data_IF_747672406699
#
_entry.id   IF_747672406699
#
_cell.length_a   1.000
_cell.length_b   1.000
_cell.length_c   1.000
_cell.angle_alpha   90.00
_cell.angle_beta   90.00
_cell.angle_gamma   90.00
#
_symmetry.space_group_name_H-M   'P 1'
#
loop_
_entity.id
_entity.type
_entity.pdbx_description
1 polymer ?
#
# COMPACT_ATOMS: atom_id res chain seq x y z
N UNK A 1 -24.41 10.81 -13.75
CA UNK A 1 -24.86 9.83 -12.65
C UNK A 1 -24.06 8.39 -13.58
N UNK A 2 -24.33 7.34 -12.16
CA UNK A 2 -23.40 6.00 -12.26
C UNK A 2 -23.56 5.08 -13.58
N UNK A 3 -23.26 4.03 -13.95
CA UNK A 3 -23.68 3.34 -14.82
C UNK A 3 -24.45 1.83 -13.90
N UNK A 4 -25.37 1.96 -14.49
CA UNK A 4 -25.91 0.55 -13.90
C UNK A 4 -26.20 -0.69 -14.69
N UNK A 5 -25.52 -1.92 -14.05
CA UNK A 5 -25.49 -2.90 -14.80
C UNK A 5 -26.61 -4.14 -13.89
N UNK A 6 -27.00 -5.17 -14.91
CA UNK A 6 -27.53 -6.27 -14.92
C UNK A 6 -27.45 -7.30 -15.25
N UNK A 7 -27.19 -8.06 -13.94
CA UNK A 7 -26.18 -9.67 -14.56
C UNK A 7 -26.83 -10.79 -15.76
N UNK A 8 -28.22 -10.03 -15.57
CA UNK A 8 -29.63 -10.77 -16.51
C UNK A 8 -29.45 -9.99 -17.96
N UNK A 9 -28.76 -8.96 -18.23
CA UNK A 9 -28.67 -8.34 -19.54
C UNK A 9 -27.90 -9.09 -20.38
N UNK A 10 -28.07 -9.13 -21.80
CA UNK A 10 -27.31 -9.77 -22.77
C UNK A 10 -26.48 -9.04 -23.13
N UNK A 11 -25.81 -8.27 -23.00
CA UNK A 11 -24.77 -7.18 -23.31
C UNK A 11 -23.82 -7.27 -21.74
N UNK A 12 -24.06 -7.23 -20.84
CA UNK A 12 -23.92 -7.68 -19.38
C UNK A 12 -22.18 -7.86 -19.45
N UNK A 13 -21.51 -8.57 -19.78
CA UNK A 13 -20.33 -8.99 -19.98
C UNK A 13 -19.18 -8.03 -21.11
N UNK A 14 -19.75 -7.37 -21.41
CA UNK A 14 -18.97 -6.14 -22.59
C UNK A 14 -18.87 -5.03 -22.09
N UNK A 15 -20.15 -4.80 -21.34
CA UNK A 15 -20.41 -3.52 -20.17
C UNK A 15 -19.03 -3.29 -18.83
N UNK A 16 -19.19 -5.03 -18.14
CA UNK A 16 -18.56 -5.17 -17.42
C UNK A 16 -17.36 -5.02 -17.52
N UNK A 17 -16.73 -5.76 -18.54
CA UNK A 17 -15.28 -6.52 -19.06
C UNK A 17 -14.64 -4.17 -19.96
N UNK A 18 -15.65 -3.14 -20.20
CA UNK A 18 -15.20 -1.83 -20.04
C UNK A 18 -15.60 -1.44 -19.00
N UNK A 19 -15.87 -1.65 -17.88
CA UNK A 19 -16.25 -0.90 -16.47
C UNK A 19 -14.90 -1.72 -15.79
N UNK A 20 -14.39 -2.33 -16.09
CA UNK A 20 -13.19 -3.51 -15.65
C UNK A 20 -11.75 -2.72 -16.20
N UNK A 21 -11.94 -1.82 -17.23
CA UNK A 21 -10.85 -1.45 -18.23
C UNK A 21 -11.04 -0.10 -18.52
N UNK A 22 -11.92 0.92 -18.40
CA UNK A 22 -12.03 2.47 -17.69
C UNK A 22 -11.13 3.00 -17.18
N UNK A 23 -10.39 2.72 -16.56
CA UNK A 23 -9.37 3.45 -15.12
C UNK A 23 -8.00 3.38 -15.31
N UNK A 24 -7.18 2.97 -16.56
CA UNK A 24 -6.24 2.45 -16.77
C UNK A 24 -4.75 2.94 -17.91
N UNK A 25 -4.75 3.98 -18.10
CA UNK A 25 -3.68 5.26 -19.01
C UNK A 25 -2.67 5.78 -18.24
N UNK A 26 -1.79 4.91 -17.78
CA UNK A 26 -0.30 5.69 -17.57
C UNK A 26 -0.25 6.53 -18.47
N UNK A 27 0.15 8.19 -18.41
CA UNK A 27 0.28 9.07 -19.67
C UNK A 27 1.99 8.92 -19.75
N UNK A 28 2.59 8.12 -21.34
CA UNK A 28 3.58 8.13 -21.56
C UNK A 28 4.78 9.56 -21.20
N UNK A 29 4.09 10.72 -21.19
CA UNK A 29 4.54 11.75 -20.36
C UNK A 29 5.38 11.82 -18.80
N UNK A 30 3.85 11.48 -18.42
CA UNK A 30 4.75 11.32 -16.89
C UNK A 30 6.35 10.95 -16.84
N UNK A 31 6.04 8.96 -17.83
CA UNK A 31 7.26 8.45 -17.16
C UNK A 31 8.81 9.04 -17.89
N UNK A 32 8.73 9.43 -18.92
CA UNK A 32 9.77 10.46 -19.50
C UNK A 32 9.72 11.55 -18.53
N UNK A 33 8.64 12.23 -18.20
CA UNK A 33 9.62 13.50 -17.38
C UNK A 33 10.25 12.72 -15.73
N UNK A 34 9.58 11.91 -15.33
CA UNK A 34 10.20 10.96 -14.17
C UNK A 34 11.66 10.90 -14.83
N UNK A 35 12.16 9.90 -15.55
CA UNK A 35 12.99 9.78 -15.87
C UNK A 35 13.88 10.64 -15.93
N UNK A 36 13.46 11.36 -16.50
CA UNK A 36 14.77 13.04 -16.47
C UNK A 36 14.80 13.12 -15.36
N UNK A 37 13.92 13.33 -14.25
CA UNK A 37 13.86 14.33 -12.73
C UNK A 37 15.09 13.05 -12.17
N UNK A 38 14.81 11.61 -12.30
CA UNK A 38 15.70 10.56 -11.29
C UNK A 38 17.16 10.57 -11.76
N UNK A 39 17.43 11.46 -13.76
CA UNK A 39 18.57 11.10 -13.99
C UNK A 39 19.40 12.48 -13.35
N UNK A 40 18.84 13.33 -12.73
CA UNK A 40 19.46 14.33 -12.91
C UNK A 40 19.33 14.65 -11.40
N UNK A 41 18.68 14.18 -10.29
CA UNK A 41 18.83 14.03 -8.86
C UNK A 41 20.23 12.93 -9.06
N UNK A 42 19.98 11.80 -9.61
CA UNK A 42 21.93 11.06 -9.55
C UNK A 42 22.98 12.04 -9.91
N UNK A 43 22.95 12.57 -10.86
CA UNK A 43 23.98 13.46 -10.97
C UNK A 43 24.41 14.39 -10.56
N UNK A 44 23.31 15.44 -10.01
CA UNK A 44 23.27 16.88 -9.16
C UNK A 44 23.48 16.79 -7.69
N UNK A 45 23.21 15.54 -7.24
CA UNK A 45 22.49 15.42 -6.09
C UNK A 45 21.50 16.13 -5.12
N UNK A 46 21.71 17.35 -4.28
CA UNK A 46 21.27 17.77 -3.21
C UNK A 46 20.82 19.45 -4.16
N UNK A 47 21.41 19.54 -5.06
CA UNK A 47 21.14 20.85 -6.02
C UNK A 47 19.88 20.37 -6.95
N UNK A 48 19.64 19.29 -7.66
CA UNK A 48 18.80 18.98 -8.24
C UNK A 48 17.78 18.94 -7.27
N UNK A 49 17.37 18.22 -6.26
CA UNK A 49 16.22 18.21 -5.39
C UNK A 49 15.72 19.58 -4.61
N UNK A 50 17.14 20.65 -4.74
CA UNK A 50 16.60 21.96 -3.97
C UNK A 50 15.83 22.78 -5.20
N UNK A 51 15.88 22.39 -6.57
CA UNK A 51 15.52 23.06 -7.86
C UNK A 51 14.31 22.40 -8.27
N UNK A 52 14.29 21.38 -7.58
CA UNK A 52 12.48 20.71 -7.83
C UNK A 52 12.01 21.22 -6.81
N UNK A 53 12.17 21.44 -5.74
CA UNK A 53 11.62 21.41 -3.95
C UNK A 53 11.30 23.28 -4.96
N UNK A 54 12.29 24.00 -5.43
CA UNK A 54 11.25 25.64 -5.11
C UNK A 54 10.85 25.59 -6.85
N UNK A 55 10.94 25.02 -7.58
CA UNK A 55 9.89 24.90 -8.44
C UNK A 55 8.55 24.56 -8.61
N UNK A 56 8.08 23.10 -7.89
CA UNK A 56 7.15 22.63 -7.48
C UNK A 56 6.49 22.87 -6.53
N UNK A 57 7.29 23.57 -4.84
CA UNK A 57 6.71 23.29 -3.90
C UNK A 57 7.10 24.92 -3.67
N UNK A 58 7.16 26.37 -4.51
CA UNK A 58 7.36 27.18 -4.24
C UNK A 58 8.07 27.31 -3.34
N UNK A 59 9.76 27.13 -2.52
CA UNK A 59 10.18 26.67 -1.57
C UNK A 59 11.77 26.67 -1.64
N UNK A 60 12.33 28.09 -1.67
CA UNK A 60 13.79 27.87 -1.84
C UNK A 60 14.43 27.75 -0.26
N UNK A 61 15.08 26.45 -0.58
CA UNK A 61 15.89 26.27 0.47
C UNK A 61 17.52 25.82 0.37
N UNK A 62 18.33 25.89 1.59
CA UNK A 62 19.37 25.77 1.13
C UNK A 62 19.70 23.98 1.56
N UNK A 63 20.76 23.42 1.36
CA UNK A 63 20.90 22.26 1.56
C UNK A 63 20.37 21.38 3.30
N UNK A 64 20.75 22.45 4.40
CA UNK A 64 20.91 22.48 5.99
C UNK A 64 19.74 22.72 5.77
N UNK A 65 18.24 23.06 5.42
CA UNK A 65 17.04 23.07 5.38
C UNK A 65 16.27 22.29 4.90
N UNK A 66 16.82 20.85 4.16
CA UNK A 66 15.86 20.15 3.90
C UNK A 66 15.47 19.19 4.79
N UNK A 67 16.28 19.05 5.81
CA UNK A 67 15.78 18.52 7.30
C UNK A 67 14.68 19.27 8.05
N UNK A 68 14.13 18.45 8.56
CA UNK A 68 13.06 19.71 9.39
C UNK A 68 13.54 19.35 10.90
N UNK A 69 14.19 19.91 11.61
CA UNK A 69 14.76 19.72 12.86
C UNK A 69 14.11 19.54 13.53
N UNK A 70 14.00 18.53 15.16
CA UNK A 70 13.26 18.30 16.04
C UNK A 70 12.73 19.35 16.71
N UNK A 71 13.58 20.64 16.41
CA UNK A 71 12.65 22.02 17.89
C UNK A 71 11.76 22.72 16.43
N UNK A 72 11.85 22.04 15.00
CA UNK A 72 10.71 22.72 14.25
C UNK A 72 9.60 22.15 14.57
N UNK A 73 9.59 20.51 14.73
CA UNK A 73 8.59 19.12 15.05
C UNK A 73 8.03 19.77 16.30
N UNK A 74 8.66 19.81 17.83
CA UNK A 74 8.30 20.18 18.55
C UNK A 74 7.57 21.53 18.45
N UNK A 75 7.53 22.43 17.85
CA UNK A 75 7.05 23.83 17.60
C UNK A 75 5.43 23.50 16.95
N UNK A 76 5.66 22.94 15.26
CA UNK A 76 4.58 22.42 15.32
C UNK A 76 3.55 21.46 16.56
N UNK A 77 4.20 20.29 16.35
CA UNK A 77 3.21 19.69 17.47
C UNK A 77 2.51 20.65 18.63
N UNK A 78 3.38 21.40 19.29
CA UNK A 78 2.77 22.50 20.43
C UNK A 78 1.12 22.96 19.84
N UNK A 79 0.94 23.35 18.62
CA UNK A 79 -0.44 23.72 17.85
C UNK A 79 -1.00 22.73 18.01
N UNK A 80 -1.40 21.19 18.02
CA UNK A 80 -1.99 20.79 17.60
C UNK A 80 -2.81 20.58 19.79
N UNK A 81 -4.45 20.71 19.11
CA UNK A 81 -5.30 20.29 19.79
C UNK A 81 -4.94 19.48 20.58
N UNK A 82 -6.03 19.05 21.89
CA UNK A 82 -5.70 17.79 22.49
C UNK A 82 -6.79 16.98 22.20
N UNK A 83 -7.92 17.05 21.47
CA UNK A 83 -8.78 16.52 20.49
C UNK A 83 -8.30 15.82 19.88
N UNK A 84 -7.48 16.33 18.39
CA UNK A 84 -6.66 16.02 17.80
C UNK A 84 -5.66 15.10 17.67
N UNK A 85 -5.22 15.42 19.27
CA UNK A 85 -3.81 14.53 20.17
C UNK A 85 -4.06 13.27 19.96
N UNK A 86 -5.23 13.17 20.96
CA UNK A 86 -6.33 11.89 21.79
C UNK A 86 -6.78 11.60 20.79
N UNK A 87 -7.29 11.27 19.24
CA UNK A 87 -7.35 10.10 18.75
C UNK A 87 -6.47 9.78 17.37
N UNK A 88 -5.10 10.53 17.04
CA UNK A 88 -4.23 9.98 16.96
C UNK A 88 -3.12 8.99 17.65
N UNK A 89 -3.13 9.22 18.78
CA UNK A 89 -2.37 8.71 19.87
C UNK A 89 -3.13 7.30 19.75
N UNK A 90 -4.80 7.10 20.08
CA UNK A 90 -5.75 6.22 19.82
C UNK A 90 -5.29 4.93 18.46
N UNK A 91 -5.39 5.59 17.00
CA UNK A 91 -5.19 5.50 15.96
C UNK A 91 -3.98 4.59 15.91
N UNK A 92 -2.77 5.47 16.66
CA UNK A 92 -1.36 5.09 16.52
C UNK A 92 -1.69 3.69 17.66
N UNK A 93 -1.74 3.84 18.76
CA UNK A 93 -1.95 2.52 19.43
C UNK A 93 -2.92 0.90 18.79
N UNK A 94 -3.71 1.25 18.38
CA UNK A 94 -4.58 0.47 17.31
C UNK A 94 -4.05 -0.49 16.55
N UNK A 95 -3.25 0.15 15.22
CA UNK A 95 -2.41 0.21 14.27
C UNK A 95 -1.33 -0.84 14.53
N UNK A 96 -0.21 0.06 16.02
CA UNK A 96 0.62 -1.31 16.77
C UNK A 96 0.00 -2.27 17.40
N UNK A 97 -1.06 -2.66 18.13
CA UNK A 97 -1.73 -3.79 18.54
C UNK A 97 -1.64 -4.62 17.30
N UNK A 98 -2.39 -4.04 16.58
CA UNK A 98 -2.87 -5.53 15.15
C UNK A 98 -1.34 -5.87 14.10
N UNK A 99 -0.48 -5.08 13.83
CA UNK A 99 0.91 -5.25 13.07
C UNK A 99 1.71 -5.98 14.14
N UNK A 100 1.25 -5.96 15.82
CA UNK A 100 2.46 -6.86 16.25
C UNK A 100 1.99 -8.15 16.18
N UNK A 101 0.76 -8.58 15.50
CA UNK A 101 0.68 -9.38 15.95
C UNK A 101 0.97 -10.73 14.12
N UNK A 102 1.60 -9.45 13.37
CA UNK A 102 1.68 -10.15 11.99
C UNK A 102 3.34 -10.33 11.90
N UNK A 103 4.20 -10.11 13.48
CA UNK A 103 5.30 -10.41 12.83
C UNK A 103 5.45 -12.28 12.84
N UNK A 104 6.50 -12.21 11.60
CA UNK A 104 6.34 -14.14 12.02
C UNK A 104 7.57 -14.65 12.42
N UNK A 105 7.97 -15.86 12.83
CA UNK A 105 8.92 -15.99 13.51
C UNK A 105 10.00 -17.26 12.69
N UNK A 106 11.09 -16.86 13.48
CA UNK A 106 12.08 -18.04 12.81
C UNK A 106 12.06 -19.53 13.11
N UNK A 107 12.66 -20.61 12.12
CA UNK A 107 12.07 -21.96 12.89
C UNK A 107 13.54 -22.61 11.85
N UNK A 108 13.53 -23.59 13.00
CA UNK A 108 14.52 -24.71 13.00
C UNK A 108 14.19 -25.96 13.07
N UNK A 109 14.81 -26.80 12.49
CA UNK A 109 14.41 -28.31 12.38
C UNK A 109 15.41 -29.03 11.62
N UNK A 110 15.54 -30.27 12.47
CA UNK A 110 16.40 -31.62 11.22
C UNK A 110 15.32 -32.54 10.63
N UNK A 111 16.10 -32.60 9.27
CA UNK A 111 15.18 -33.60 8.52
C UNK A 111 15.83 -34.84 8.70
N UNK A 112 14.87 -35.79 8.38
CA UNK A 112 15.30 -37.40 8.58
C UNK A 112 16.83 -37.62 7.92
N UNK A 113 17.69 -36.96 7.01
CA UNK A 113 18.61 -37.48 6.88
C UNK A 113 19.81 -36.60 7.54
N UNK A 114 19.71 -35.72 8.56
CA UNK A 114 19.83 -35.41 9.93
C UNK A 114 20.79 -34.11 9.51
N UNK A 115 19.96 -33.66 8.24
CA UNK A 115 20.16 -31.99 7.61
C UNK A 115 19.45 -30.98 9.00
N UNK A 116 20.09 -29.65 9.38
CA UNK A 116 19.79 -28.89 10.28
C UNK A 116 19.40 -27.81 9.38
N UNK A 117 17.94 -27.49 8.86
CA UNK A 117 17.45 -26.49 8.01
C UNK A 117 16.50 -25.26 8.83
N UNK A 118 16.22 -24.40 7.62
CA UNK A 118 15.48 -23.27 8.94
C UNK A 118 15.32 -22.45 7.97
N UNK A 119 14.70 -21.47 8.52
CA UNK A 119 14.92 -19.48 8.23
C UNK A 119 15.07 -19.02 9.62
N UNK A 120 15.52 -17.33 8.60
CA UNK A 120 15.25 -16.39 9.94
C UNK A 120 14.82 -15.22 9.08
N UNK A 121 13.90 -13.94 10.03
CA UNK A 121 13.03 -13.43 9.45
C UNK A 121 14.46 -12.04 10.63
N UNK A 122 15.05 -11.21 9.09
CA UNK A 122 15.58 -9.47 10.19
C UNK A 122 14.64 -8.43 9.03
N UNK A 123 14.70 -7.43 10.07
CA UNK A 123 14.21 -6.32 9.23
C UNK A 123 15.06 -5.69 8.05
N UNK A 124 14.40 -5.02 7.29
CA UNK A 124 15.53 -3.88 6.57
C UNK A 124 16.13 -3.18 7.34
N UNK A 125 17.24 -2.36 6.86
CA UNK A 125 18.40 -1.71 7.96
C UNK A 125 17.51 -0.09 7.69
N UNK A 126 16.83 0.23 6.32
CA UNK A 126 16.31 1.38 6.63
C UNK A 126 15.07 1.24 5.44
N UNK A 127 13.93 2.09 5.95
CA UNK A 127 12.78 2.69 5.03
C UNK A 127 12.79 3.67 5.11
N UNK A 128 12.70 4.68 3.71
CA UNK A 128 11.73 5.64 3.52
C UNK A 128 10.32 5.58 3.07
N UNK A 129 9.63 6.41 3.78
CA UNK A 129 8.70 6.59 3.90
C UNK A 129 7.85 7.93 2.91
N UNK A 130 7.05 8.07 1.75
CA UNK A 130 6.39 8.93 1.07
C UNK A 130 5.36 9.20 1.72
N UNK A 131 5.06 10.39 2.29
CA UNK A 131 3.78 11.42 2.63
C UNK A 131 3.20 12.24 1.62
N UNK A 132 2.17 12.05 1.23
CA UNK A 132 1.47 12.70 0.68
C UNK A 132 1.39 14.63 0.96
N UNK A 133 1.54 15.30 0.37
CA UNK A 133 1.40 16.60 0.54
C UNK A 133 0.36 16.96 -0.55
N UNK A 134 0.08 18.73 0.26
CA UNK A 134 -0.72 19.27 -0.92
C UNK A 134 -2.41 19.93 -0.04
N UNK A 135 -3.51 19.88 -0.64
CA UNK A 135 -4.52 20.37 -0.16
C UNK A 135 -4.78 19.49 1.14
N UNK A 136 -4.93 18.28 0.96
CA UNK A 136 -4.83 17.37 2.25
C UNK A 136 -3.88 16.92 2.89
N UNK A 137 -3.54 16.83 4.03
CA UNK A 137 -2.46 15.80 5.09
C UNK A 137 -2.86 15.14 5.05
N UNK A 138 -2.09 13.89 5.54
CA UNK A 138 -2.32 12.60 5.40
C UNK A 138 -1.96 12.19 6.91
N UNK A 139 -1.99 12.38 8.40
CA UNK A 139 -1.18 12.23 8.82
C UNK A 139 -1.51 10.47 9.70
N UNK A 140 -2.35 9.66 9.21
CA UNK A 140 -3.17 8.97 8.90
C UNK A 140 -2.14 7.76 8.38
N UNK A 141 -1.90 8.47 7.22
CA UNK A 141 -1.20 7.63 6.06
C UNK A 141 0.56 7.71 6.70
N UNK A 142 0.84 8.42 7.43
CA UNK A 142 2.38 8.29 7.96
C UNK A 142 2.59 7.16 8.69
N UNK A 143 1.14 7.02 10.20
CA UNK A 143 0.95 6.04 10.85
C UNK A 143 0.85 4.39 10.34
N UNK A 144 0.23 4.43 9.16
CA UNK A 144 0.10 3.37 8.37
C UNK A 144 1.04 2.65 7.91
N UNK A 145 2.22 3.62 7.59
CA UNK A 145 3.43 2.83 6.93
C UNK A 145 4.42 3.07 7.79
N UNK A 146 4.54 4.23 8.83
CA UNK A 146 5.59 4.15 10.05
C UNK A 146 5.58 2.99 10.90
N UNK A 147 4.43 2.81 11.50
CA UNK A 147 4.50 2.41 12.85
C UNK A 147 4.71 0.49 12.55
N UNK A 148 4.26 -0.23 10.90
CA UNK A 148 4.16 -1.37 11.01
C UNK A 148 6.19 -1.41 10.63
N UNK A 149 6.38 -0.57 9.93
CA UNK A 149 7.95 -0.41 10.02
C UNK A 149 9.11 -0.43 10.88
N UNK A 150 8.79 0.08 11.97
CA UNK A 150 9.05 0.18 13.60
C UNK A 150 8.58 -1.12 14.45
N UNK A 151 7.55 -1.69 14.35
CA UNK A 151 6.86 -3.07 14.32
C UNK A 151 8.23 -4.00 14.10
N UNK A 152 8.59 -4.11 12.69
CA UNK A 152 9.32 -5.24 11.96
C UNK A 152 10.75 -5.26 12.62
N UNK A 153 11.08 -3.63 13.44
CA UNK A 153 11.88 -3.59 14.11
C UNK A 153 13.10 -2.75 12.74
N UNK A 154 12.68 -1.85 12.04
CA UNK A 154 13.90 -1.17 10.93
C UNK A 154 13.94 -0.24 11.99
N UNK A 155 15.77 -0.44 11.76
CA UNK A 155 16.24 0.83 12.63
C UNK A 155 16.46 2.56 12.16
N UNK A 156 15.90 2.69 11.13
CA UNK A 156 16.16 3.87 10.54
C UNK A 156 15.21 4.38 9.36
N UNK A 157 14.36 4.96 9.78
CA UNK A 157 13.11 5.34 9.01
C UNK A 157 13.08 7.10 9.02
N UNK A 158 13.25 7.20 7.47
CA UNK A 158 12.85 8.55 6.77
C UNK A 158 11.72 8.95 5.95
N UNK A 159 10.94 9.74 6.29
CA UNK A 159 10.27 10.68 5.80
C UNK A 159 10.55 11.98 4.33
N UNK A 160 9.59 11.56 3.77
CA UNK A 160 9.70 12.64 2.84
C UNK A 160 8.09 13.34 2.83
N UNK A 161 8.07 15.06 3.11
CA UNK A 161 6.73 15.15 3.14
C UNK A 161 6.94 16.50 2.23
N UNK A 162 6.36 17.22 1.85
CA UNK A 162 6.26 18.33 1.15
C UNK A 162 5.75 19.16 1.87
N UNK A 163 6.43 20.77 1.94
CA UNK A 163 5.74 21.73 2.57
C UNK A 163 5.74 22.64 1.62
N UNK A 164 4.74 22.62 0.61
CA UNK A 164 4.38 24.02 -0.65
C UNK A 164 4.38 25.13 0.63
N UNK A 165 5.04 26.26 -0.43
CA UNK A 165 5.07 27.49 0.67
C UNK A 165 5.79 27.99 2.05
N UNK A 166 6.55 26.34 2.46
CA UNK A 166 6.80 26.13 3.60
C UNK A 166 5.98 25.77 4.85
N UNK A 167 4.79 25.52 4.39
CA UNK A 167 3.54 25.33 5.20
C UNK A 167 3.96 23.87 6.00
N UNK A 168 4.02 23.49 7.22
CA UNK A 168 4.39 22.34 8.03
C UNK A 168 3.31 22.01 8.33
N UNK A 169 2.75 20.75 8.57
CA UNK A 169 0.97 20.36 8.82
C UNK A 169 1.58 19.90 10.23
N UNK A 170 0.90 19.98 11.63
CA UNK A 170 1.32 19.87 12.94
C UNK A 170 0.84 18.29 13.22
N UNK A 171 0.27 17.99 12.19
CA UNK A 171 -0.76 16.31 12.88
C UNK A 171 0.23 15.58 11.84
N UNK A 172 1.19 15.68 10.69
CA UNK A 172 1.75 14.93 10.02
C UNK A 172 3.15 14.54 11.38
N UNK A 173 3.13 16.02 12.12
CA UNK A 173 4.49 16.10 12.44
C UNK A 173 4.49 15.31 13.93
N UNK A 174 3.31 15.40 14.72
CA UNK A 174 2.70 14.68 15.87
C UNK A 174 2.31 13.27 15.25
N UNK A 175 2.35 12.75 14.32
CA UNK A 175 2.36 11.69 13.67
C UNK A 175 3.58 10.51 13.63
N UNK A 176 4.12 11.81 13.00
CA UNK A 176 6.01 11.08 12.60
C UNK A 176 6.65 11.08 14.12
N UNK A 177 6.62 11.52 15.66
CA UNK A 177 6.64 11.26 16.80
C UNK A 177 6.11 9.97 17.11
N UNK A 178 4.84 10.15 17.22
CA UNK A 178 4.02 8.70 17.60
C UNK A 178 4.36 8.07 17.17
N UNK A 179 4.67 7.35 15.86
CA UNK A 179 5.17 6.55 14.88
C UNK A 179 7.04 6.07 15.14
N UNK A 180 7.35 7.33 15.75
CA UNK A 180 9.07 6.93 16.12
C UNK A 180 9.98 7.14 15.06
N UNK A 181 9.40 8.17 13.71
CA UNK A 181 10.38 8.48 12.52
C UNK A 181 11.98 9.16 13.16
N UNK A 182 12.85 8.62 12.24
CA UNK A 182 13.90 9.14 13.07
C UNK A 182 14.52 10.74 11.73
N UNK A 183 14.06 10.71 10.87
CA UNK A 183 14.37 11.91 9.61
C UNK A 183 13.46 12.16 9.29
N UNK A 184 13.02 13.65 9.30
CA UNK A 184 11.86 14.05 8.09
C UNK A 184 12.73 15.06 7.39
N UNK A 185 11.97 14.59 5.61
CA UNK A 185 12.59 15.87 4.54
C UNK A 185 11.70 16.75 4.01
N UNK A 186 11.87 17.86 3.78
CA UNK A 186 10.61 18.96 3.21
C UNK A 186 10.93 18.72 2.14
N UNK A 187 10.47 17.58 1.09
CA UNK A 187 10.68 16.95 -0.52
C UNK A 187 9.59 16.19 -1.25
N UNK A 188 8.98 16.49 -1.99
CA UNK A 188 8.00 15.77 -2.38
C UNK A 188 8.30 15.49 -3.81
N UNK A 189 7.36 15.01 -5.06
CA UNK A 189 7.27 14.47 -5.89
C UNK A 189 8.25 13.23 -6.48
N UNK A 190 8.67 12.95 -7.43
CA UNK A 190 9.80 12.19 -8.09
C UNK A 190 10.78 12.63 -7.63
N UNK A 191 11.62 13.18 -7.35
CA UNK A 191 12.94 13.75 -6.80
C UNK A 191 12.94 13.32 -5.54
N UNK A 192 11.83 13.20 -4.44
CA UNK A 192 11.76 12.62 -2.97
C UNK A 192 12.28 11.06 -3.14
N UNK A 193 11.53 10.77 -4.44
CA UNK A 193 11.86 8.92 -4.47
C UNK A 193 12.99 8.79 -4.85
N UNK A 194 13.62 9.49 -5.86
CA UNK A 194 15.53 8.88 -6.49
C UNK A 194 15.96 9.97 -5.30
N UNK A 195 15.79 10.58 -4.42
CA UNK A 195 16.99 10.96 -3.15
C UNK A 195 16.52 9.75 -1.99
N UNK A 196 16.10 9.34 -1.63
CA UNK A 196 15.66 7.93 -1.13
C UNK A 196 16.18 6.57 -1.82
N UNK A 197 16.06 6.40 -3.04
CA UNK A 197 16.47 5.42 -3.39
C UNK A 197 18.65 5.42 -3.84
N UNK A 198 18.85 6.88 -4.29
CA UNK A 198 20.31 6.60 -4.60
C UNK A 198 21.11 7.51 -3.73
N UNK A 199 20.38 7.97 -2.66
CA UNK A 199 21.14 9.01 -1.65
C UNK A 199 21.61 10.88 -2.23
N UNK A 200 21.71 11.06 -1.77
CA UNK A 200 22.27 13.04 -1.84
C UNK A 200 23.26 13.05 -0.80
N UNK A 201 24.07 14.47 -1.02
CA UNK A 201 24.81 14.58 -0.12
C UNK A 201 24.17 14.73 1.53
N UNK A 202 22.94 15.31 1.25
CA UNK A 202 21.87 15.29 3.01
C UNK A 202 21.09 13.51 2.93
N UNK A 203 20.88 13.47 1.78
CA UNK A 203 20.17 12.27 2.17
C UNK A 203 20.43 11.23 2.51
N UNK A 204 20.50 9.85 3.23
CA UNK A 204 21.12 8.93 3.06
C UNK A 204 20.52 7.89 2.16
N UNK A 205 20.57 7.17 1.71
CA UNK A 205 19.48 6.27 0.49
C UNK A 205 18.90 5.03 2.01
N UNK A 206 18.13 4.45 1.28
CA UNK A 206 17.42 3.45 2.01
C UNK A 206 17.24 2.29 1.20
N UNK A 207 16.65 1.32 2.02
CA UNK A 207 16.81 -0.17 1.20
C UNK A 207 15.30 -0.56 0.40
N UNK A 208 14.15 0.06 1.27
CA UNK A 208 12.94 0.06 1.15
C UNK A 208 11.82 1.41 1.15
N UNK A 209 11.26 1.67 0.18
CA UNK A 209 10.35 3.33 -0.03
C UNK A 209 9.09 2.61 -0.04
N UNK A 210 7.80 3.19 0.74
CA UNK A 210 6.64 3.16 0.77
C UNK A 210 5.68 4.08 0.72
N UNK A 211 4.36 4.36 0.86
CA UNK A 211 3.71 5.42 1.04
C UNK A 211 3.03 5.29 -0.32
N UNK A 212 2.12 6.33 -0.32
CA UNK A 212 1.44 6.32 -1.68
C UNK A 212 1.47 7.71 -2.04
N UNK A 213 1.50 7.75 -3.40
CA UNK A 213 1.31 9.40 -4.37
C UNK A 213 0.46 9.18 -5.55
N UNK A 214 0.90 10.53 -6.07
CA UNK A 214 0.48 10.91 -7.15
C UNK A 214 1.38 9.63 -8.24
N UNK A 215 0.71 9.99 -9.76
CA UNK A 215 1.01 9.63 -10.87
C UNK A 215 2.55 9.35 -11.37
N UNK A 216 3.42 10.58 -10.40
CA UNK A 216 4.81 11.44 -10.35
C UNK A 216 5.20 10.14 -10.09
N UNK A 217 4.85 10.17 -8.28
CA UNK A 217 5.33 8.98 -7.63
C UNK A 217 5.19 7.59 -8.05
N UNK A 218 4.42 7.12 -8.43
CA UNK A 218 3.83 5.77 -8.79
C UNK A 218 4.61 5.61 -9.66
N UNK A 219 5.30 5.98 -11.28
CA UNK A 219 6.13 5.74 -11.60
C UNK A 219 7.32 6.04 -11.05
N UNK A 220 7.88 6.90 -10.62
CA UNK A 220 9.36 7.03 -10.28
C UNK A 220 9.71 5.90 -8.79
N UNK A 221 8.57 5.38 -7.97
CA UNK A 221 8.71 3.89 -7.44
C UNK A 221 8.67 2.69 -8.32
N UNK A 222 8.53 2.86 -9.36
CA UNK A 222 8.63 1.71 -11.00
C UNK A 222 9.69 2.12 -11.15
N UNK A 223 10.28 2.77 -11.41
CA UNK A 223 11.62 2.76 -11.94
C UNK A 223 12.75 2.62 -11.01
N UNK A 224 12.60 3.17 -9.67
CA UNK A 224 13.52 2.57 -8.53
C UNK A 224 13.90 0.93 -8.62
N UNK A 225 12.49 0.79 -8.63
CA UNK A 225 12.58 -0.78 -8.44
C UNK A 225 13.66 -1.71 -8.72
N UNK A 226 14.30 -2.38 -7.75
CA UNK A 226 15.24 -3.39 -8.00
C UNK A 226 16.51 -2.11 -7.69
N UNK A 227 16.49 -1.41 -7.84
CA UNK A 227 17.70 -0.70 -6.80
C UNK A 227 17.16 -0.47 -5.80
N UNK A 228 16.20 -0.08 -5.09
CA UNK A 228 15.83 -0.13 -3.94
C UNK A 228 14.02 -1.14 -3.81
N UNK A 229 13.57 -1.66 -3.26
CA UNK A 229 12.52 -2.48 -2.85
C UNK A 229 11.72 -1.10 -2.68
N UNK A 230 10.20 -1.65 -3.38
CA UNK A 230 8.97 -0.52 -2.89
C UNK A 230 7.78 -1.44 -1.99
N UNK A 231 6.93 -1.02 -1.90
CA UNK A 231 5.31 -1.62 -1.24
C UNK A 231 4.88 -1.94 -2.38
N UNK A 232 3.88 -1.23 -3.19
CA UNK A 232 2.99 -1.31 -4.45
C UNK A 232 3.00 -0.19 -5.57
N UNK A 233 2.55 -0.43 -6.54
CA UNK A 233 2.12 0.80 -7.52
C UNK A 233 0.61 1.16 -7.32
N UNK A 234 0.30 2.28 -6.65
CA UNK A 234 -0.84 2.77 -6.49
C UNK A 234 -1.72 2.99 -7.12
N UNK A 235 -2.50 2.70 -7.77
CA UNK A 235 -3.46 3.87 -8.72
C UNK A 235 -4.50 4.36 -7.33
N UNK A 236 -5.42 4.82 -8.82
CA UNK A 236 -6.83 5.08 -7.78
C UNK A 236 -7.48 4.75 -7.11
N UNK A 237 -7.82 5.30 -6.24
CA UNK A 237 -8.69 4.37 -4.96
C UNK A 237 -9.79 3.45 -5.10
N UNK A 238 -10.04 2.64 -4.51
CA UNK A 238 -11.13 1.86 -5.21
C UNK A 238 -12.17 1.72 -3.63
N UNK A 239 -13.27 1.13 -3.63
CA UNK A 239 -14.39 0.68 -3.01
C UNK A 239 -15.47 0.09 -3.66
N UNK A 240 -15.66 -1.20 -3.24
CA UNK A 240 -16.85 -2.07 -3.62
C UNK A 240 -17.62 -2.32 -2.82
N UNK A 241 -19.17 -2.16 -2.49
CA UNK A 241 -19.67 -2.60 -1.69
C UNK A 241 -20.60 -3.53 -1.98
N UNK A 242 -21.05 -4.33 -1.25
CA UNK A 242 -22.35 -5.54 -1.54
C UNK A 242 -22.75 -5.37 -0.38
N UNK A 243 -24.01 -5.23 -1.00
CA UNK A 243 -25.39 -5.14 0.13
C UNK A 243 -26.34 -5.37 -0.27
N UNK A 244 -27.25 -5.89 0.93
CA UNK A 244 -28.91 -6.52 0.89
C UNK A 244 -29.70 -5.47 0.77
N UNK A 245 -30.85 -5.47 0.57
CA UNK A 245 -32.04 -4.57 0.62
C UNK A 245 -32.84 -4.34 2.04
N UNK A 246 -32.06 -4.78 2.91
CA UNK A 246 -32.66 -4.79 4.68
C UNK A 246 -30.91 -3.62 4.97
N UNK A 247 -30.43 -2.84 4.71
CA UNK A 247 -29.48 -1.47 5.00
C UNK A 247 -30.33 -0.66 4.21
N UNK A 248 -29.48 0.54 5.47
CA UNK A 248 -29.96 1.70 5.03
C UNK A 248 -29.49 2.44 3.78
N UNK A 249 -29.91 2.91 2.86
CA UNK A 249 -29.24 3.68 1.46
C UNK A 249 -28.71 4.84 1.99
N UNK A 250 -29.13 5.23 2.69
CA UNK A 250 -27.93 6.39 2.85
C UNK A 250 -26.87 6.24 3.56
N UNK A 251 -26.80 4.95 4.13
CA UNK A 251 -25.37 4.57 5.16
C UNK A 251 -24.32 4.12 3.75
N UNK A 252 -25.01 3.07 2.98
CA UNK A 252 -24.38 2.93 1.75
C UNK A 252 -23.87 3.60 0.84
N UNK A 253 -24.76 5.09 0.50
CA UNK A 253 -24.51 6.17 -0.12
C UNK A 253 -23.69 6.62 0.57
N UNK A 254 -23.02 7.04 1.74
CA UNK A 254 -22.00 7.98 2.77
C UNK A 254 -20.87 6.84 2.12
N UNK A 255 -21.13 5.57 2.57
CA UNK A 255 -19.81 4.61 2.45
C UNK A 255 -19.37 4.45 0.88
N UNK A 256 -20.16 4.69 -0.18
CA UNK A 256 -19.30 4.99 -1.64
C UNK A 256 -19.10 6.15 -1.67
N UNK A 257 -19.59 7.27 -1.13
CA UNK A 257 -18.63 9.13 -1.15
C UNK A 257 -17.86 9.09 -0.39
N UNK A 258 -17.34 8.34 0.46
CA UNK A 258 -16.13 8.07 1.82
C UNK A 258 -14.71 8.02 0.54
N UNK A 259 -14.99 7.09 -0.77
CA UNK A 259 -13.56 7.01 -1.42
C UNK A 259 -13.96 7.47 -2.89
N UNK A 260 -15.20 8.29 -3.06
CA UNK A 260 -15.46 9.04 -4.03
C UNK A 260 -14.59 10.79 -4.19
N UNK A 261 -14.65 10.79 -2.48
CA UNK A 261 -14.18 12.31 -1.97
C UNK A 261 -12.48 12.09 -2.45
N UNK A 262 -11.79 11.12 -2.37
CA UNK A 262 -10.73 11.13 -2.11
C UNK A 262 -9.78 11.33 -3.87
N UNK A 263 -10.31 11.20 -5.01
CA UNK A 263 -9.76 11.91 -6.27
C UNK A 263 -10.91 11.37 -7.75
N UNK A 264 -10.90 12.60 -8.42
CA UNK A 264 -11.68 12.75 -9.53
C UNK A 264 -11.83 11.15 -10.14
N UNK A 265 -10.71 9.97 -10.22
CA UNK A 265 -10.47 9.16 -11.09
C UNK A 265 -11.05 7.90 -9.94
N UNK A 266 -10.99 8.10 -8.58
CA UNK A 266 -12.01 7.37 -7.24
C UNK A 266 -12.99 6.12 -8.34
N UNK A 267 -12.29 5.30 -7.79
CA UNK A 267 -14.00 4.28 -8.61
C UNK A 267 -14.90 3.62 -7.28
N UNK A 268 -16.23 3.85 -7.45
CA UNK A 268 -16.84 3.10 -6.26
C UNK A 268 -18.06 2.30 -6.74
N UNK A 269 -18.67 1.17 -6.70
CA UNK A 269 -19.20 0.14 -6.85
C UNK A 269 -20.40 0.16 -5.85
N UNK A 270 -21.45 -0.51 -6.32
CA UNK A 270 -22.12 -1.38 -5.46
C UNK A 270 -22.61 -2.52 -6.11
N UNK A 271 -22.83 -3.35 -5.25
CA UNK A 271 -23.27 -4.98 -6.10
C UNK A 271 -24.57 -4.99 -5.12
N UNK A 272 -25.52 -5.34 -5.65
CA UNK A 272 -26.51 -5.82 -5.20
C UNK A 272 -28.08 -6.50 -5.74
N UNK A 273 -28.36 -7.56 -4.35
CA UNK A 273 -29.37 -8.25 -5.31
C UNK A 273 -30.93 -8.00 -5.43
N UNK A 274 -31.63 -6.37 -4.95
CA UNK A 274 -31.82 -5.69 -5.09
C UNK A 274 -32.21 -4.22 -6.11
N UNK A 275 -32.93 -4.41 -7.02
CA UNK A 275 -32.31 -3.47 -8.08
C UNK A 275 -32.99 -1.52 -7.55
N UNK A 276 -34.25 -2.13 -6.64
CA UNK A 276 -35.31 -1.02 -6.33
C UNK A 276 -34.02 -0.20 -5.08
N UNK A 277 -33.41 -1.13 -4.63
CA UNK A 277 -32.58 -0.47 -3.33
C UNK A 277 -31.34 0.06 -3.81
N UNK A 278 -30.79 -0.52 -4.58
CA UNK A 278 -29.86 0.08 -5.98
C UNK A 278 -30.17 1.13 -6.64
N UNK A 279 -31.25 1.56 -6.73
CA UNK A 279 -31.94 3.18 -7.11
C UNK A 279 -31.97 4.24 -5.81
N UNK A 280 -32.35 3.63 -4.95
CA UNK A 280 -32.82 4.17 -3.76
C UNK A 280 -31.09 4.72 -3.02
N UNK A 281 -30.09 3.63 -3.41
CA UNK A 281 -28.91 4.07 -3.20
C UNK A 281 -28.21 5.30 -3.79
N UNK A 282 -28.60 5.28 -5.38
CA UNK A 282 -28.02 6.08 -6.42
C UNK A 282 -29.03 7.54 -5.95
N UNK A 283 -29.64 7.35 -5.40
CA UNK A 283 -31.28 8.67 -5.10
C UNK A 283 -30.32 9.47 -4.19
N UNK A 284 -29.66 8.72 -3.26
CA UNK A 284 -29.04 9.03 -1.79
C UNK A 284 -27.58 9.71 -1.89
N UNK A 285 -26.66 9.21 -3.13
CA UNK A 285 -25.84 9.75 -3.55
C UNK A 285 -25.84 10.84 -3.91
N UNK A 286 -26.77 11.18 -4.78
CA UNK A 286 -26.99 12.24 -5.50
C UNK A 286 -27.70 13.72 -4.29
N UNK A 287 -28.29 12.92 -3.55
CA UNK A 287 -28.89 14.06 -2.61
C UNK A 287 -27.47 14.47 -1.66
N UNK A 288 -27.08 13.72 -1.22
CA UNK A 288 -25.77 13.93 -0.44
C UNK A 288 -24.72 14.44 -1.39
N UNK A 289 -24.22 14.70 -2.16
CA UNK A 289 -23.52 15.27 -3.27
C UNK A 289 -23.93 16.96 -3.41
N UNK A 290 -25.06 17.07 -2.72
CA UNK A 290 -25.34 18.77 -2.77
C UNK A 290 -24.79 19.32 -1.43
N UNK A 291 -24.48 19.09 -0.42
CA UNK A 291 -24.07 19.19 0.78
C UNK A 291 -22.76 18.90 1.50
N UNK A 292 -21.87 18.01 0.40
CA UNK A 292 -20.65 18.05 0.35
C UNK A 292 -19.81 19.11 0.19
N UNK A 293 -18.74 18.98 1.36
CA UNK A 293 -17.79 20.10 1.17
C UNK A 293 -16.86 19.38 -0.63
N UNK A 294 -16.59 18.62 -0.85
CA UNK A 294 -15.54 18.11 -2.21
C UNK A 294 -16.42 17.56 -3.02
N UNK A 295 -17.80 18.32 -3.08
CA UNK A 295 -18.44 17.73 -3.90
C UNK A 295 -18.65 17.51 -5.47
N UNK A 296 -17.33 18.69 -5.88
CA UNK A 296 -17.10 18.40 -7.24
C UNK A 296 -16.06 17.74 -7.61
N UNK A 297 -15.42 17.01 -6.50
CA UNK A 297 -14.54 15.46 -6.68
C UNK A 297 -15.65 14.55 -6.49
N UNK A 298 -16.42 14.55 -5.73
CA UNK A 298 -16.81 13.14 -5.36
C UNK A 298 -18.02 13.04 -6.31
N UNK A 299 -18.11 14.02 -6.88
CA UNK A 299 -19.50 13.93 -8.41
C UNK A 299 -18.92 13.83 -9.72
N UNK A 300 -17.54 14.08 -9.88
CA UNK A 300 -16.62 13.56 -11.10
C UNK A 300 -16.44 12.29 -10.96
N UNK A 301 -15.89 11.97 -9.56
CA UNK A 301 -15.81 9.83 -9.84
C UNK A 301 -16.81 9.27 -9.61
N UNK A 302 -18.45 9.53 -8.98
CA UNK A 302 -19.17 9.01 -9.21
C UNK A 302 -19.80 9.11 -10.31
N UNK A 303 -20.06 10.09 -11.39
CA UNK A 303 -20.30 10.06 -12.70
C UNK A 303 -19.65 9.51 -13.67
N UNK A 304 -18.56 9.58 -13.94
CA UNK A 304 -17.97 8.87 -14.58
C UNK A 304 -17.00 7.57 -14.01
N UNK A 305 -17.20 7.26 -13.34
CA UNK A 305 -16.33 5.40 -12.25
C UNK A 305 -17.48 4.83 -11.66
N UNK A 306 -18.42 5.56 -10.97
CA UNK A 306 -19.63 5.39 -9.83
C UNK A 306 -20.11 4.15 -11.43
N UNK A 307 -20.72 2.64 -10.17
CA UNK A 307 -21.65 1.64 -11.33
C UNK A 307 -22.69 1.07 -10.06
N UNK A 308 -23.62 0.75 -10.39
CA UNK A 308 -24.35 0.00 -9.57
C UNK A 308 -24.90 -1.48 -10.62
N UNK A 309 -24.26 -2.54 -9.80
CA UNK A 309 -24.68 -4.01 -10.51
C UNK A 309 -25.44 -4.80 -9.77
N UNK A 310 -26.64 -4.82 -10.64
CA UNK A 310 -28.13 -5.97 -9.69
C UNK A 310 -27.52 -7.07 -10.28
N UNK A 311 -27.60 -7.72 -9.45
CA UNK A 311 -27.01 -9.85 -9.61
C UNK A 311 -28.23 -10.42 -9.20
N UNK A 312 -28.38 -11.75 -9.08
CA UNK A 312 -29.29 -12.73 -9.11
C UNK A 312 -28.99 -13.17 -7.44
N UNK A 313 -27.89 -13.46 -6.85
CA UNK A 313 -27.89 -13.84 -5.61
C UNK A 313 -26.49 -13.27 -5.05
N UNK A 314 -26.04 -13.71 -4.05
CA UNK A 314 -24.69 -13.70 -3.37
C UNK A 314 -23.53 -13.97 -3.73
N UNK A 315 -23.62 -15.64 -4.40
CA UNK A 315 -22.57 -16.45 -4.85
C UNK A 315 -22.12 -15.53 -6.13
N UNK A 316 -22.99 -15.28 -7.12
CA UNK A 316 -22.46 -14.30 -8.26
C UNK A 316 -21.93 -12.79 -7.80
N UNK A 317 -22.36 -12.07 -6.53
CA UNK A 317 -22.01 -10.92 -5.82
C UNK A 317 -20.72 -11.28 -5.66
N UNK A 318 -19.90 -12.29 -4.94
CA UNK A 318 -18.93 -12.80 -4.41
C UNK A 318 -17.79 -13.47 -6.02
N UNK A 319 -18.62 -13.56 -7.16
CA UNK A 319 -17.59 -13.75 -8.23
C UNK A 319 -17.64 -12.67 -8.89
N UNK A 320 -18.26 -11.83 -8.92
CA UNK A 320 -18.12 -10.51 -9.69
C UNK A 320 -17.13 -9.74 -9.04
N UNK A 321 -17.22 -9.65 -7.68
CA UNK A 321 -16.22 -8.89 -6.66
C UNK A 321 -14.65 -9.39 -6.72
N UNK A 322 -14.63 -11.03 -6.95
CA UNK A 322 -13.24 -11.91 -7.37
C UNK A 322 -12.67 -11.06 -8.63
N UNK A 323 -13.76 -10.87 -9.69
CA UNK A 323 -13.23 -10.43 -10.54
C UNK A 323 -12.80 -8.68 -11.01
N UNK A 324 -12.93 -8.26 -9.83
CA UNK A 324 -13.28 -6.70 -9.61
C UNK A 324 -11.73 -6.76 -8.83
N UNK A 325 -11.65 -7.25 -8.02
CA UNK A 325 -10.61 -7.43 -6.69
C UNK A 325 -10.30 -6.36 -6.10
N UNK A 326 -11.14 -5.80 -5.99
CA UNK A 326 -11.17 -4.22 -5.29
C UNK A 326 -9.88 -3.75 -4.04
N UNK A 327 -10.02 -2.44 -4.03
CA UNK A 327 -8.81 -2.65 -2.86
C UNK A 327 -9.83 -2.23 -1.60
N UNK A 328 -11.30 -1.78 -1.31
CA UNK A 328 -11.75 -1.96 0.10
C UNK A 328 -13.00 -2.97 -0.68
N UNK A 329 -13.46 -3.78 0.38
CA UNK A 329 -14.65 -4.54 -0.14
C UNK A 329 -15.52 -4.15 1.31
N UNK A 330 -16.55 -4.05 1.34
CA UNK A 330 -17.58 -3.40 2.10
C UNK A 330 -18.83 -4.56 2.05
N UNK A 331 -18.93 -5.32 3.53
CA UNK A 331 -19.82 -6.77 2.96
C UNK A 331 -21.15 -6.67 3.73
N UNK A 332 -21.81 -5.94 3.43
CA UNK A 332 -23.18 -5.48 4.28
C UNK A 332 -24.22 -6.51 4.12
N UNK A 333 -24.11 -7.52 4.43
CA UNK A 333 -25.22 -8.42 3.86
C UNK A 333 -25.21 -9.59 5.62
N UNK A 334 -26.39 -10.14 5.52
CA UNK A 334 -27.37 -10.63 6.83
C UNK A 334 -26.06 -11.57 7.66
N UNK A 335 -25.43 -12.33 6.18
CA UNK A 335 -24.28 -13.26 6.89
C UNK A 335 -22.57 -12.51 6.05
N UNK A 336 -21.75 -11.96 5.92
CA UNK A 336 -21.07 -10.99 5.74
C UNK A 336 -20.09 -12.24 6.23
N UNK A 337 -19.63 -13.28 7.43
CA UNK A 337 -18.43 -13.75 7.44
C UNK A 337 -18.73 -15.34 6.71
N UNK A 338 -20.06 -15.85 6.35
CA UNK A 338 -20.47 -16.54 5.21
C UNK A 338 -20.30 -16.28 3.88
N UNK A 339 -20.00 -15.00 3.27
CA UNK A 339 -19.71 -14.36 2.03
C UNK A 339 -18.17 -14.42 2.48
N UNK A 340 -17.81 -13.49 3.39
CA UNK A 340 -16.26 -13.61 2.92
C UNK A 340 -15.48 -14.63 2.85
N UNK A 341 -16.18 -15.87 2.82
CA UNK A 341 -14.77 -16.96 3.03
C UNK A 341 -15.24 -17.55 0.97
N UNK A 342 -16.03 -16.94 0.70
CA UNK A 342 -16.03 -17.27 -0.91
C UNK A 342 -15.10 -16.13 -1.96
N UNK A 343 -14.18 -15.00 -0.87
CA UNK A 343 -13.85 -13.73 -1.53
C UNK A 343 -12.29 -14.29 -1.63
N UNK A 344 -11.70 -14.12 -2.42
CA UNK A 344 -10.44 -14.42 -2.55
C UNK A 344 -9.40 -13.43 -3.10
N UNK A 345 -9.83 -12.28 -3.23
CA UNK A 345 -9.50 -10.78 -4.29
C UNK A 345 -9.95 -9.88 -3.19
N UNK A 346 -9.26 -8.93 -2.67
CA UNK A 346 -9.82 -8.00 -2.19
C UNK A 346 -8.21 -7.44 -1.28
N UNK A 347 -8.36 -5.91 -1.42
CA UNK A 347 -7.08 -5.32 -0.55
C UNK A 347 -7.51 -5.53 1.15
N UNK A 348 -8.87 -5.12 1.73
CA UNK A 348 -9.52 -5.25 2.91
C UNK A 348 -10.64 -5.72 2.76
N UNK A 349 -11.23 -6.16 3.62
CA UNK A 349 -12.72 -6.93 3.98
C UNK A 349 -13.16 -6.54 5.19
N UNK A 350 -14.41 -5.30 5.32
CA UNK A 350 -15.21 -4.62 6.08
C UNK A 350 -16.54 -5.68 6.22
N UNK A 351 -16.54 -6.17 7.35
CA UNK A 351 -17.85 -7.09 7.46
C UNK A 351 -18.81 -6.55 8.24
N UNK A 352 -19.79 -6.47 7.91
CA UNK A 352 -21.46 -5.99 8.60
C UNK A 352 -21.40 -4.98 8.26
N UNK A 353 -22.66 -4.23 8.61
CA UNK A 353 -23.22 -2.84 8.02
C UNK A 353 -22.41 -1.68 9.40
N UNK A 354 -21.87 -2.22 10.01
CA UNK A 354 -21.45 -1.50 11.44
C UNK A 354 -19.93 -1.04 11.30
N UNK A 355 -19.52 -1.48 10.23
CA UNK A 355 -17.68 -1.26 9.76
C UNK A 355 -17.40 -0.98 8.72
N UNK A 356 -17.61 0.60 8.82
CA UNK A 356 -17.56 1.24 7.29
C UNK A 356 -16.17 1.54 6.96
N UNK A 357 -15.51 1.73 5.83
CA UNK A 357 -13.95 1.99 5.14
C UNK A 357 -13.46 2.75 5.93
N UNK A 358 -14.06 3.77 6.64
CA UNK A 358 -13.37 4.79 7.03
C UNK A 358 -13.02 4.25 8.63
N UNK A 359 -13.67 3.55 9.10
CA UNK A 359 -13.11 3.08 10.47
C UNK A 359 -11.60 2.55 10.10
N UNK A 360 -11.55 1.47 9.17
CA UNK A 360 -10.54 0.94 8.56
C UNK A 360 -9.67 2.09 8.48
N UNK A 361 -9.69 3.20 7.58
CA UNK A 361 -8.68 3.87 7.32
C UNK A 361 -8.11 5.00 8.51
N UNK A 362 -8.60 4.89 9.31
CA UNK A 362 -8.42 6.26 10.73
C UNK A 362 -7.97 4.84 12.09
N UNK A 363 -8.83 4.09 12.30
CA UNK A 363 -8.68 3.95 13.74
C UNK A 363 -8.85 2.28 13.58
N UNK A 364 -9.10 1.61 12.66
CA UNK A 364 -9.54 0.03 12.85
C UNK A 364 -8.32 -0.88 13.30
N UNK A 365 -7.07 -0.29 12.98
CA UNK A 365 -5.97 -1.08 12.90
C UNK A 365 -5.35 -1.72 11.71
N UNK A 366 -6.20 -2.01 11.11
CA UNK A 366 -5.52 -3.05 9.66
C UNK A 366 -4.91 -1.74 9.02
N UNK A 367 -4.05 -1.72 7.78
CA UNK A 367 -3.31 -0.93 7.09
C UNK A 367 -4.19 -0.56 6.01
N UNK A 368 -4.88 0.69 5.83
CA UNK A 368 -5.13 1.00 4.41
C UNK A 368 -4.44 1.49 3.38
N UNK A 369 -3.13 1.14 3.53
CA UNK A 369 -2.76 1.54 2.04
C UNK A 369 -2.11 -0.03 1.55
N UNK A 370 -3.88 -0.31 0.30
CA UNK A 370 -3.89 -1.68 -0.15
C UNK A 370 -3.35 -1.79 -1.58
N UNK A 371 -3.43 -2.50 -2.14
CA UNK A 371 -3.44 -2.92 -3.44
C UNK A 371 -4.79 -2.13 -4.39
N UNK A 372 -4.23 -1.46 -5.13
CA UNK A 372 -5.17 -0.91 -6.26
C UNK A 372 -5.22 -1.80 -7.58
N UNK A 373 -6.48 -0.86 -8.38
CA UNK A 373 -5.98 -1.85 -9.96
C UNK A 373 -5.93 -3.51 -9.88
N UNK A 374 -6.76 -3.66 -9.39
CA UNK A 374 -6.90 -5.20 -9.39
C UNK A 374 -5.99 -6.05 -8.93
N UNK A 375 -4.52 -5.23 -8.48
CA UNK A 375 -3.39 -5.83 -7.70
C UNK A 375 -3.40 -6.78 -6.42
N UNK A 376 -4.87 -6.81 -6.02
CA UNK A 376 -5.38 -7.49 -5.38
C UNK A 376 -5.61 -9.21 -5.13
N UNK A 377 -5.23 -9.46 -6.35
CA UNK A 377 -4.92 -10.82 -7.06
C UNK A 377 -4.03 -11.48 -6.71
N UNK A 378 -2.77 -10.84 -6.73
CA UNK A 378 -1.48 -11.29 -6.56
C UNK A 378 -0.35 -10.57 -5.33
N UNK A 379 -0.70 -9.27 -4.97
CA UNK A 379 -0.46 -8.39 -3.46
C UNK A 379 -1.45 -8.22 -2.60
N UNK A 380 -0.99 -8.07 -1.38
CA UNK A 380 -1.71 -7.95 -0.05
C UNK A 380 -1.48 -6.05 0.75
N UNK A 381 -2.27 -5.80 1.26
CA UNK A 381 -2.19 -4.44 1.76
C UNK A 381 -0.51 -4.53 2.64
N UNK A 382 0.06 -3.10 2.49
CA UNK A 382 1.17 -3.08 3.29
C UNK A 382 0.85 -3.71 5.11
N UNK A 383 2.08 -3.75 5.07
CA UNK A 383 2.35 -4.58 6.71
C UNK A 383 3.53 -4.86 6.79
N UNK A 384 4.10 -5.85 8.44
CA UNK A 384 5.08 -5.86 8.71
C UNK A 384 5.85 -6.65 7.75
N UNK A 385 5.26 -7.58 7.38
CA UNK A 385 5.99 -8.43 6.18
C UNK A 385 6.39 -7.88 4.92
N UNK A 386 6.20 -6.44 4.42
CA UNK A 386 7.13 -5.52 3.75
C UNK A 386 8.19 -5.39 4.39
N UNK A 387 8.16 -5.20 5.33
CA UNK A 387 10.21 -4.63 5.72
C UNK A 387 11.05 -5.31 6.68
N UNK A 388 10.40 -7.38 6.39
CA UNK A 388 11.41 -7.67 6.71
C UNK A 388 11.29 -9.01 5.66
N UNK A 389 12.99 -9.38 6.32
CA UNK A 389 13.42 -10.29 4.65
C UNK A 389 13.60 -11.67 5.79
N UNK A 390 13.53 -12.98 4.52
CA UNK A 390 13.30 -14.16 5.08
C UNK A 390 14.98 -14.72 3.98
N UNK A 391 15.50 -15.63 5.52
CA UNK A 391 16.97 -16.17 5.10
C UNK A 391 16.99 -17.29 5.36
N UNK A 392 17.35 -18.38 4.51
CA UNK A 392 17.39 -19.37 4.49
C UNK A 392 18.50 -19.80 5.10
N UNK A 393 18.46 -20.96 6.26
CA UNK A 393 19.53 -21.23 7.29
C UNK A 393 19.65 -23.18 6.91
N UNK A 394 20.95 -24.20 6.37
CA UNK A 394 21.01 -25.35 5.99
C UNK A 394 22.45 -25.26 6.43
N UNK A 395 22.54 -26.25 7.51
CA UNK A 395 23.62 -27.14 7.84
C UNK A 395 23.62 -28.37 8.09
N UNK A 396 24.68 -29.07 7.30
CA UNK A 396 24.77 -30.37 6.72
C UNK A 396 26.06 -30.98 8.04
N UNK A 397 25.45 -32.01 8.36
CA UNK A 397 26.12 -33.12 9.03
C UNK A 397 26.94 -34.14 7.91
N UNK A 398 28.15 -34.31 8.50
CA UNK A 398 28.99 -35.47 7.35
C UNK A 398 27.71 -36.38 6.98
N UNK A 399 27.11 -36.84 7.91
CA UNK A 399 26.17 -38.39 7.68
C UNK A 399 25.52 -37.82 6.84
N UNK A 400 24.77 -36.57 6.92
CA UNK A 400 23.73 -35.94 6.00
C UNK A 400 24.23 -35.95 4.62
N UNK A 401 25.20 -35.22 4.47
CA UNK A 401 26.26 -34.82 3.35
C UNK A 401 26.20 -36.17 2.90
N UNK A 402 26.96 -37.42 3.28
CA UNK A 402 26.90 -38.58 2.89
C UNK A 402 25.38 -39.13 1.80
N UNK A 403 24.46 -39.02 2.94
CA UNK A 403 23.36 -39.10 2.34
C UNK A 403 22.69 -38.33 0.74
N UNK A 404 22.56 -37.47 1.32
CA UNK A 404 21.88 -36.59 0.14
C UNK A 404 23.54 -36.11 -0.99
N UNK A 405 24.57 -36.31 -0.72
CA UNK A 405 25.57 -35.53 -1.61
C UNK A 405 25.67 -36.05 -3.22
N UNK A 406 25.45 -37.20 -3.17
CA UNK A 406 25.44 -38.14 -4.10
C UNK A 406 24.13 -37.79 -5.14
N UNK A 407 22.94 -37.03 -4.77
CA UNK A 407 22.14 -37.11 -6.04
C UNK A 407 22.72 -35.33 -6.01
N UNK A 408 23.25 -34.82 -5.55
CA UNK A 408 23.42 -33.10 -5.43
C UNK A 408 25.11 -33.32 -7.11
N UNK A 409 25.85 -34.30 -6.92
CA UNK A 409 26.52 -34.47 -7.81
C UNK A 409 26.18 -34.62 -9.17
N UNK A 410 24.98 -35.96 -9.19
CA UNK A 410 24.50 -36.06 -10.33
C UNK A 410 23.53 -35.36 -11.08
N UNK A 411 22.93 -34.45 -9.88
CA UNK A 411 21.93 -33.19 -10.56
C UNK A 411 23.16 -32.19 -11.59
N UNK A 412 24.21 -31.80 -10.78
CA UNK A 412 24.99 -30.86 -11.17
C UNK A 412 25.88 -31.60 -12.45
N UNK A 413 26.16 -32.67 -12.57
CA UNK A 413 26.45 -33.37 -13.85
C UNK A 413 25.75 -33.30 -14.92
N UNK A 414 24.07 -33.58 -14.80
CA UNK A 414 23.33 -33.18 -15.60
C UNK A 414 22.96 -31.64 -16.06
N UNK A 415 22.98 -30.89 -15.49
CA UNK A 415 23.16 -29.48 -15.74
C UNK A 415 24.20 -28.80 -16.21
N UNK A 416 25.36 -29.44 -16.23
CA UNK A 416 26.72 -29.50 -16.64
C UNK A 416 27.15 -28.11 -15.95
N UNK A 417 27.73 -28.22 -14.57
CA UNK A 417 27.70 -27.34 -13.50
C UNK A 417 29.39 -28.55 -12.75
N UNK A 418 30.15 -28.69 -13.83
CA UNK A 418 30.87 -29.42 -12.99
C UNK A 418 31.73 -28.49 -11.74
N UNK A 419 31.62 -27.16 -11.34
CA UNK A 419 32.35 -26.86 -10.35
C UNK A 419 31.06 -27.03 -8.76
N UNK A 420 30.07 -27.65 -8.98
CA UNK A 420 29.00 -27.72 -8.19
C UNK A 420 29.27 -29.14 -7.93
N UNK A 421 29.49 -30.26 -8.53
CA UNK A 421 29.52 -31.48 -8.51
C UNK A 421 30.87 -31.86 -7.71
N UNK A 422 31.86 -31.23 -8.00
CA UNK A 422 32.82 -31.25 -7.77
C UNK A 422 33.42 -30.62 -6.21
N UNK A 423 32.57 -29.80 -5.93
CA UNK A 423 32.34 -28.97 -4.23
C UNK A 423 31.62 -30.21 -3.46
N UNK A 424 30.28 -30.84 -3.66
CA UNK A 424 30.19 -32.37 -3.07
C UNK A 424 31.11 -33.43 -3.14
N UNK A 425 31.71 -33.58 -4.53
CA UNK A 425 32.42 -34.68 -4.51
C UNK A 425 33.67 -34.22 -3.30
N UNK A 426 34.25 -33.33 -3.49
CA UNK A 426 35.71 -32.91 -3.03
C UNK A 426 35.68 -33.06 -0.76
N UNK A 427 34.11 -33.10 -0.53
CA UNK A 427 34.01 -33.23 0.34
C UNK A 427 34.02 -34.61 0.96
N UNK A 428 32.89 -35.60 0.17
CA UNK A 428 32.54 -36.98 0.36
C UNK A 428 33.94 -37.74 0.30
N UNK A 429 34.58 -37.46 -0.49
CA UNK A 429 36.27 -37.94 -0.54
C UNK A 429 36.92 -37.62 0.45
N UNK A 430 37.05 -36.73 1.06
CA UNK A 430 37.28 -36.58 2.80
C UNK A 430 36.46 -36.84 3.43
N UNK A 431 35.24 -37.52 3.82
CA UNK A 431 34.56 -38.38 4.98
C UNK A 431 35.30 -40.00 4.82
N UNK A 432 35.08 -40.26 3.64
CA UNK A 432 35.52 -41.92 3.55
C UNK A 432 37.40 -41.97 3.31
N UNK A 433 38.07 -40.97 4.15
CA UNK A 433 39.47 -41.18 4.31
C UNK A 433 39.19 -41.58 6.10
#
# INVERSE_FOLDING_TARGET
>A
MPVFLDTNAPDFEDAFAALLTAKREDSPDVDDTVAAIIADVRARGDEAVLDYTARFDRLDLTADQLAISASEVDAEIAKVDDTDRAALEQAAERIRAYHARQMPEDARWTDPEGAELGWRWTPVSAAGLYVPGGLASYPSSLLMNAIPAKVAGVSRLAITVPTPDGVINPLVMLAARLSGVDEIYRIGGAQAIAALAYGTETIAPVDKITGPGNAFVAAAKRRVFGRVGIDMIAGPSEILVIADGDNDPDWIALDLMSQAEHDESAQSILITTDETFGREVAAAVEARLETLERRAIAGASWRDFGAIITVRDLDEAAALSNRIAPEHLELCTADPDALSEKITHAGAIFLGQWTPEAIGDYVGGPNHVLPTARSARFSSGLSVMDFVKRTTLAKMTPDALRAIGPAAETLARAESLEAHGLSVTARLRKLNR
#
